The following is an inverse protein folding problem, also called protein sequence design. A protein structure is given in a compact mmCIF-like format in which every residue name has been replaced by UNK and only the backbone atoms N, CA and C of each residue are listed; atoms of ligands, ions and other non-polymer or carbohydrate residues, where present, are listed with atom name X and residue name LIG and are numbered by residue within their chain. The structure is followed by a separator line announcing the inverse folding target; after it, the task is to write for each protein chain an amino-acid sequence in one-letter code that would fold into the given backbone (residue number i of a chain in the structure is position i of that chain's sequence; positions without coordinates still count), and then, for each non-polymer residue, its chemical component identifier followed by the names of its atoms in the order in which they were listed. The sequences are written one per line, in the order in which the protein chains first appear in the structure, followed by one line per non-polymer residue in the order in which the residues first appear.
data_IF_130514587172
#
_entry.id   IF_130514587172
#
_cell.length_a   1.000
_cell.length_b   1.000
_cell.length_c   1.000
_cell.angle_alpha   90.00
_cell.angle_beta   90.00
_cell.angle_gamma   90.00
#
_symmetry.space_group_name_H-M   'P 1'
#
loop_
_entity.id
_entity.type
_entity.pdbx_description
1 polymer ?
#
# COMPACT_ATOMS: atom_id res chain seq x y z
N UNK A 1 69.14 -10.74 70.68
CA UNK A 1 68.96 -11.02 69.24
C UNK A 1 68.58 -12.16 69.01
N UNK A 2 67.42 -12.48 68.50
CA UNK A 2 66.32 -13.92 68.01
C UNK A 2 65.87 -13.35 66.96
N UNK A 3 66.02 -13.77 65.76
CA UNK A 3 65.14 -13.29 64.12
C UNK A 3 64.09 -14.21 64.41
N UNK A 4 62.78 -13.57 64.44
CA UNK A 4 61.91 -14.45 63.88
C UNK A 4 61.57 -13.74 62.03
N UNK A 5 62.14 -14.34 61.22
CA UNK A 5 61.71 -14.16 59.75
C UNK A 5 61.09 -15.96 59.25
N UNK A 6 59.94 -15.65 59.30
CA UNK A 6 58.33 -16.48 58.96
C UNK A 6 58.83 -16.28 56.98
N UNK A 7 58.41 -17.55 56.84
CA UNK A 7 58.62 -17.87 55.55
C UNK A 7 57.38 -17.48 54.85
N UNK A 8 57.27 -15.97 54.15
CA UNK A 8 55.63 -15.63 53.70
C UNK A 8 55.30 -16.75 52.78
N UNK A 9 54.72 -17.79 53.00
CA UNK A 9 54.20 -18.70 52.21
C UNK A 9 54.22 -18.53 50.50
N UNK A 10 54.69 -18.64 49.64
CA UNK A 10 54.56 -18.67 47.85
C UNK A 10 53.41 -18.55 47.29
N UNK A 11 52.45 -19.71 48.35
CA UNK A 11 51.23 -19.82 47.44
C UNK A 11 50.01 -18.91 47.73
N UNK A 12 50.18 -18.38 49.06
CA UNK A 12 49.52 -16.79 49.08
C UNK A 12 49.99 -15.74 48.24
N UNK A 13 51.00 -15.30 48.18
CA UNK A 13 52.05 -14.47 47.36
C UNK A 13 51.36 -14.41 45.58
N UNK A 14 51.43 -16.12 45.06
CA UNK A 14 50.69 -16.23 44.10
C UNK A 14 49.28 -16.56 43.99
N UNK A 15 48.67 -16.99 44.91
CA UNK A 15 46.87 -16.76 45.14
C UNK A 15 46.45 -14.95 45.00
N UNK A 16 47.81 -13.85 45.52
CA UNK A 16 47.20 -12.75 45.94
C UNK A 16 47.67 -12.16 43.80
N UNK A 17 48.77 -12.65 43.38
CA UNK A 17 48.77 -12.13 42.27
C UNK A 17 47.86 -12.63 40.76
N UNK A 18 46.90 -13.67 41.48
CA UNK A 18 46.12 -14.19 40.00
C UNK A 18 44.63 -13.53 40.14
N UNK A 19 44.15 -13.18 41.38
CA UNK A 19 43.32 -11.94 42.07
C UNK A 19 43.66 -10.74 42.00
N UNK A 20 44.67 -9.62 41.98
CA UNK A 20 44.96 -8.72 41.53
C UNK A 20 45.03 -9.13 39.63
N UNK A 21 45.25 -9.85 38.84
CA UNK A 21 45.72 -9.87 37.73
C UNK A 21 44.06 -10.08 37.27
N UNK A 22 42.81 -10.63 37.73
CA UNK A 22 41.55 -11.09 37.18
C UNK A 22 41.13 -9.68 37.61
N UNK A 23 41.58 -8.65 38.85
CA UNK A 23 40.74 -7.34 38.86
C UNK A 23 41.43 -6.06 38.19
N UNK A 24 42.30 -6.64 37.49
CA UNK A 24 42.63 -5.44 37.09
C UNK A 24 42.98 -5.88 35.13
N UNK A 25 42.00 -7.18 34.66
CA UNK A 25 41.53 -7.04 33.68
C UNK A 25 40.23 -6.09 33.21
N UNK A 26 40.65 -5.27 31.87
CA UNK A 26 39.38 -4.85 31.96
C UNK A 26 38.15 -5.69 31.42
N UNK A 27 37.37 -5.79 31.91
CA UNK A 27 36.14 -6.35 31.59
C UNK A 27 35.71 -5.71 29.68
N UNK A 28 35.94 -6.98 28.89
CA UNK A 28 35.32 -6.89 27.41
C UNK A 28 34.15 -6.20 27.40
N UNK A 29 33.91 -5.07 27.07
CA UNK A 29 33.07 -4.56 26.76
C UNK A 29 32.61 -5.09 25.70
N UNK A 30 31.01 -5.91 26.06
CA UNK A 30 30.49 -6.55 24.63
C UNK A 30 30.50 -5.57 23.73
N UNK A 31 31.42 -5.77 22.79
CA UNK A 31 31.24 -5.04 20.84
C UNK A 31 29.81 -4.51 20.70
N UNK A 32 29.58 -3.51 20.92
CA UNK A 32 28.25 -2.78 20.73
C UNK A 32 28.28 -3.16 19.12
N UNK A 33 27.05 -3.93 19.01
CA UNK A 33 26.63 -4.43 17.68
C UNK A 33 26.79 -3.02 16.58
N UNK A 34 27.95 -2.85 15.92
CA UNK A 34 28.04 -1.53 15.35
C UNK A 34 26.59 -1.55 14.20
N UNK A 35 25.46 -0.88 14.58
CA UNK A 35 24.42 -0.70 13.56
C UNK A 35 24.79 -0.80 12.15
N UNK A 36 24.70 -1.99 11.24
CA UNK A 36 24.86 -1.59 9.73
C UNK A 36 25.00 -0.07 9.77
N UNK A 37 26.04 -0.04 9.19
CA UNK A 37 26.33 1.50 8.60
C UNK A 37 24.89 1.59 7.49
N UNK A 38 24.28 2.89 7.62
CA UNK A 38 23.27 2.73 6.90
C UNK A 38 24.20 3.18 5.87
N UNK A 39 23.58 2.59 4.56
CA UNK A 39 23.96 2.93 2.96
C UNK A 39 24.12 4.28 2.42
N UNK A 40 25.38 4.68 2.04
CA UNK A 40 25.87 5.67 1.55
C UNK A 40 24.57 6.65 0.72
N UNK A 41 24.48 8.12 0.60
CA UNK A 41 23.68 8.34 -0.31
C UNK A 41 22.54 9.20 0.26
N UNK A 42 21.98 9.50 -0.52
CA UNK A 42 20.52 10.45 -0.12
C UNK A 42 19.26 9.53 -0.26
N UNK A 43 18.62 9.99 1.21
CA UNK A 43 17.24 8.92 1.62
C UNK A 43 16.43 9.84 2.03
N UNK A 44 15.08 9.43 2.06
CA UNK A 44 14.15 10.25 3.16
C UNK A 44 14.10 9.09 3.95
N UNK A 45 13.80 10.19 5.40
CA UNK A 45 13.39 9.21 6.86
C UNK A 45 11.79 9.93 7.56
N UNK A 46 11.35 9.49 7.62
CA UNK A 46 9.70 9.34 8.00
C UNK A 46 9.25 9.27 9.43
N UNK A 47 9.17 10.05 10.19
CA UNK A 47 9.47 9.95 11.88
C UNK A 47 7.88 10.46 12.17
N UNK A 48 7.46 9.78 12.56
CA UNK A 48 5.88 9.62 12.54
C UNK A 48 5.53 10.08 14.15
N UNK A 49 6.52 9.91 15.20
CA UNK A 49 6.22 10.72 16.29
C UNK A 49 6.89 12.13 16.49
N UNK A 50 7.26 12.14 15.80
CA UNK A 50 8.01 13.75 14.99
C UNK A 50 7.39 14.47 14.45
N UNK A 51 6.03 13.80 13.63
CA UNK A 51 5.75 14.35 12.14
C UNK A 51 6.38 14.84 11.13
N UNK A 52 7.51 14.75 11.15
CA UNK A 52 8.69 15.26 9.80
C UNK A 52 9.14 14.21 9.21
N UNK A 53 9.75 15.14 7.95
CA UNK A 53 10.39 14.01 7.08
C UNK A 53 11.94 14.50 7.31
N UNK A 54 13.12 14.09 7.28
CA UNK A 54 14.09 14.17 7.03
C UNK A 54 15.03 13.64 5.73
N UNK A 55 15.08 14.29 5.07
CA UNK A 55 16.10 14.14 3.84
C UNK A 55 17.56 14.03 4.32
N UNK A 56 17.81 12.54 4.06
CA UNK A 56 19.89 12.30 4.69
C UNK A 56 20.56 12.61 3.81
N UNK A 57 21.77 12.76 3.81
CA UNK A 57 22.46 12.54 2.74
C UNK A 57 23.52 11.98 3.35
N UNK A 58 24.49 10.67 3.32
CA UNK A 58 25.33 10.03 3.79
C UNK A 58 25.65 9.95 5.50
N UNK A 59 23.84 9.54 5.89
CA UNK A 59 24.12 9.39 7.35
C UNK A 59 23.52 10.19 8.53
N UNK A 60 23.47 11.97 7.66
CA UNK A 60 23.27 13.27 8.23
C UNK A 60 22.22 13.61 7.79
N UNK A 61 21.02 14.26 8.64
CA UNK A 61 20.36 15.06 8.23
C UNK A 61 20.46 16.60 7.31
N UNK A 62 20.93 16.73 5.79
CA UNK A 62 20.46 17.97 5.47
C UNK A 62 19.47 19.15 5.46
N UNK A 63 18.39 18.48 5.74
CA UNK A 63 16.92 19.11 5.49
C UNK A 63 15.93 18.15 6.19
N UNK A 64 14.72 19.18 7.22
CA UNK A 64 13.90 18.76 7.77
C UNK A 64 12.38 19.47 7.29
N UNK A 65 11.56 18.92 7.20
CA UNK A 65 9.83 19.48 7.03
C UNK A 65 9.45 18.79 7.87
N UNK A 66 8.09 19.75 8.01
CA UNK A 66 6.89 19.12 8.42
C UNK A 66 6.18 18.55 7.76
N UNK A 67 5.60 17.14 8.25
CA UNK A 67 4.35 16.86 7.62
C UNK A 67 2.86 16.44 8.30
N UNK A 68 2.43 16.31 7.53
CA UNK A 68 0.80 16.05 8.20
C UNK A 68 0.48 14.21 7.35
N UNK A 69 0.00 13.40 9.04
CA UNK A 69 0.23 11.84 8.98
C UNK A 69 -1.16 11.46 9.03
N UNK A 70 -0.97 10.74 9.00
CA UNK A 70 -2.34 9.68 8.63
C UNK A 70 -3.10 10.27 10.62
N UNK A 71 -4.25 10.26 10.42
CA UNK A 71 -5.42 10.10 11.52
C UNK A 71 -5.53 9.37 12.30
N UNK A 72 -6.14 9.40 13.47
CA UNK A 72 -5.88 8.31 14.59
C UNK A 72 -6.80 6.91 14.16
N UNK A 73 -6.84 5.97 13.96
CA UNK A 73 -7.56 4.70 13.41
C UNK A 73 -6.98 4.81 12.20
N UNK A 74 -5.67 5.04 11.26
CA UNK A 74 -5.43 4.71 9.98
C UNK A 74 -3.75 4.35 9.85
N UNK A 75 -3.63 3.07 9.35
CA UNK A 75 -2.70 2.37 9.65
C UNK A 75 -1.83 3.23 8.32
N UNK A 76 -0.65 3.39 8.93
CA UNK A 76 0.82 3.61 7.76
C UNK A 76 1.25 3.07 7.66
N UNK A 77 2.16 2.48 6.74
CA UNK A 77 3.11 1.29 6.78
C UNK A 77 4.10 1.78 7.47
N UNK A 78 5.24 1.01 8.08
CA UNK A 78 6.30 0.98 8.29
C UNK A 78 7.19 0.44 7.72
N UNK A 79 8.53 0.77 7.85
CA UNK A 79 10.34 0.35 7.35
C UNK A 79 10.33 1.00 6.03
N UNK A 80 10.67 0.05 4.80
CA UNK A 80 11.46 0.43 3.88
C UNK A 80 10.33 0.70 2.46
N UNK A 81 10.70 1.82 1.90
CA UNK A 81 10.01 1.74 0.52
C UNK A 81 10.76 2.85 -0.25
N UNK A 82 10.23 3.44 -1.69
CA UNK A 82 11.20 3.63 -2.14
C UNK A 82 10.70 4.98 -3.61
N UNK A 83 10.75 6.30 -3.51
CA UNK A 83 9.85 7.06 -4.61
C UNK A 83 10.00 6.23 -6.06
N UNK A 84 8.52 6.03 -6.22
CA UNK A 84 8.47 5.08 -7.57
C UNK A 84 8.11 5.95 -8.81
N UNK A 85 7.82 7.38 -8.31
CA UNK A 85 7.23 8.26 -9.54
C UNK A 85 7.11 9.50 -9.16
N UNK A 86 7.29 10.57 -9.94
CA UNK A 86 7.25 11.56 -9.34
C UNK A 86 6.53 12.26 -10.36
N UNK A 87 5.19 13.21 -9.77
CA UNK A 87 4.36 13.52 -10.76
C UNK A 87 4.56 15.24 -10.17
N UNK A 88 4.37 16.17 -11.23
CA UNK A 88 3.93 17.39 -11.77
C UNK A 88 2.64 17.23 -11.91
N UNK A 89 1.49 18.42 -11.46
CA UNK A 89 0.66 18.74 -11.31
C UNK A 89 -0.43 17.43 -11.56
N UNK A 90 -0.30 16.69 -10.60
CA UNK A 90 -1.10 15.96 -10.38
C UNK A 90 -2.64 15.64 -10.44
N UNK A 91 -3.53 14.74 -10.69
CA UNK A 91 -4.49 14.98 -10.99
C UNK A 91 -4.85 14.26 -9.55
N UNK A 92 -5.86 14.52 -8.56
CA UNK A 92 -6.18 14.10 -7.57
C UNK A 92 -7.27 12.85 -7.59
N UNK A 93 -7.56 11.75 -7.54
CA UNK A 93 -8.39 10.74 -7.44
C UNK A 93 -9.00 10.21 -5.93
N UNK A 94 -9.67 10.62 -5.26
CA UNK A 94 -10.13 10.40 -4.09
C UNK A 94 -10.62 8.74 -4.16
N UNK A 95 -9.64 7.52 -3.36
CA UNK A 95 -9.60 6.69 -2.84
C UNK A 95 -10.91 6.34 -2.64
N UNK A 96 -11.22 4.67 -2.76
CA UNK A 96 -13.07 4.14 -2.50
C UNK A 96 -12.89 4.31 -1.43
N UNK A 97 -12.22 3.99 0.05
CA UNK A 97 -12.44 4.18 1.31
C UNK A 97 -12.82 5.82 1.75
N UNK A 98 -12.07 6.48 1.12
CA UNK A 98 -12.49 8.37 1.12
C UNK A 98 -14.15 8.82 0.31
N UNK A 99 -14.66 7.88 -0.81
CA UNK A 99 -15.93 7.94 -1.14
C UNK A 99 -16.49 7.10 -0.38
N UNK A 100 -16.68 6.32 0.29
CA UNK A 100 -17.49 5.74 1.65
C UNK A 100 -17.81 6.37 2.62
N UNK A 101 -16.73 7.22 3.21
CA UNK A 101 -16.94 7.93 3.89
C UNK A 101 -17.21 9.38 3.64
N UNK A 102 -17.09 9.50 2.54
CA UNK A 102 -17.60 11.25 1.96
C UNK A 102 -18.59 11.13 0.49
N UNK A 103 -19.20 9.91 -0.01
CA UNK A 103 -20.01 9.95 -0.97
C UNK A 103 -20.33 11.24 -1.88
N UNK A 104 -19.98 12.35 -1.71
CA UNK A 104 -20.32 13.54 -2.07
C UNK A 104 -19.03 14.34 -2.76
N UNK A 105 -17.54 13.56 -2.88
CA UNK A 105 -16.70 13.44 -3.22
C UNK A 105 -16.48 13.33 -4.63
N UNK A 106 -15.83 14.03 -5.42
CA UNK A 106 -15.85 14.37 -7.01
C UNK A 106 -14.91 12.95 -7.20
N UNK A 107 -14.99 12.35 -8.85
CA UNK A 107 -14.28 10.96 -9.01
C UNK A 107 -13.34 11.44 -9.53
N UNK A 108 -12.52 12.60 -9.59
CA UNK A 108 -11.96 13.37 -9.92
C UNK A 108 -11.47 14.88 -9.99
N UNK A 109 -10.52 15.29 -9.43
CA UNK A 109 -10.09 16.62 -8.70
C UNK A 109 -8.68 16.92 -10.03
N UNK A 110 -9.27 17.79 -11.45
CA UNK A 110 -8.07 18.26 -11.83
C UNK A 110 -6.77 19.12 -10.86
N UNK A 111 -5.59 19.66 -11.85
CA UNK A 111 -4.48 20.31 -11.18
C UNK A 111 -5.05 21.69 -10.83
N UNK A 112 -4.98 22.11 -10.05
CA UNK A 112 -5.05 23.46 -9.55
C UNK A 112 -5.52 23.93 -7.97
N UNK A 113 -5.71 25.09 -7.81
CA UNK A 113 -5.87 25.74 -6.34
C UNK A 113 -6.79 24.50 -5.75
N UNK A 114 -7.81 23.76 -5.75
CA UNK A 114 -8.85 23.04 -5.24
C UNK A 114 -8.20 21.76 -4.98
N UNK A 115 -7.02 20.91 -5.83
CA UNK A 115 -6.37 19.73 -5.59
C UNK A 115 -5.65 20.07 -4.31
N UNK A 116 -6.40 18.52 -3.55
CA UNK A 116 -5.57 18.20 -2.74
C UNK A 116 -3.97 17.88 -2.63
N UNK A 117 -3.67 17.48 -3.47
CA UNK A 117 -2.13 16.57 -3.56
C UNK A 117 -1.49 18.26 -4.17
N UNK A 118 -1.67 19.41 -3.98
CA UNK A 118 -0.99 20.62 -4.37
C UNK A 118 -0.54 20.04 -5.86
N UNK A 119 0.87 21.02 -5.96
CA UNK A 119 1.31 20.78 -7.27
C UNK A 119 2.57 19.47 -7.57
N UNK A 120 2.65 18.97 -6.12
CA UNK A 120 3.98 17.89 -6.91
C UNK A 120 3.28 16.82 -5.88
N UNK A 121 3.41 15.76 -5.82
CA UNK A 121 3.37 14.34 -5.74
C UNK A 121 4.52 13.10 -5.74
N UNK A 122 5.17 12.35 -4.43
CA UNK A 122 5.98 11.23 -4.78
C UNK A 122 4.98 10.35 -4.06
N UNK A 123 4.93 9.19 -5.77
CA UNK A 123 4.35 7.96 -5.47
C UNK A 123 5.18 6.98 -4.86
N UNK A 124 5.04 6.48 -3.56
CA UNK A 124 5.69 5.65 -3.17
C UNK A 124 5.69 4.46 -3.36
N UNK A 125 6.73 3.23 -2.99
CA UNK A 125 6.53 2.20 -3.60
C UNK A 125 4.99 0.93 -2.73
N UNK A 126 4.64 1.52 -1.44
CA UNK A 126 3.75 1.05 -0.89
C UNK A 126 2.31 1.65 -1.77
N UNK A 127 1.28 0.67 -1.65
CA UNK A 127 0.22 0.95 -2.19
C UNK A 127 -0.93 2.21 -1.89
N UNK A 128 -0.72 3.36 -2.90
CA UNK A 128 -1.94 4.24 -2.73
C UNK A 128 -1.43 5.69 -1.73
N UNK A 129 -0.07 5.20 -0.78
CA UNK A 129 0.73 6.53 -0.37
C UNK A 129 1.67 7.10 -1.47
N UNK A 130 1.64 8.76 -0.95
CA UNK A 130 2.50 9.35 -1.58
C UNK A 130 2.95 10.53 -0.39
N UNK A 131 4.06 10.57 -0.66
CA UNK A 131 4.48 12.47 -0.34
C UNK A 131 4.35 13.17 -1.07
N UNK A 132 2.97 14.38 -1.01
CA UNK A 132 2.48 14.94 -1.90
C UNK A 132 2.35 16.60 -1.09
N UNK A 133 2.01 17.68 -2.16
CA UNK A 133 1.20 18.93 -1.34
C UNK A 133 0.37 19.03 -0.68
N UNK A 134 0.18 19.94 -0.45
CA UNK A 134 -1.33 20.02 -0.04
C UNK A 134 -2.50 21.50 -0.02
N UNK A 135 -3.54 21.54 -0.13
CA UNK A 135 -4.66 22.96 -0.56
C UNK A 135 -4.62 23.51 0.32
N UNK A 136 -4.51 22.51 2.01
CA UNK A 136 -4.81 23.16 3.14
C UNK A 136 -3.80 23.03 3.84
N UNK A 137 -2.78 24.34 3.81
CA UNK A 137 -1.45 24.01 4.77
C UNK A 137 -1.75 23.72 6.16
N UNK A 138 -2.89 24.38 6.54
CA UNK A 138 -3.38 24.13 8.45
C UNK A 138 -3.00 22.89 9.03
N UNK A 139 -3.19 22.07 7.78
CA UNK A 139 -3.19 20.63 7.98
C UNK A 139 -1.57 19.94 8.09
N UNK A 140 -0.97 20.79 8.20
CA UNK A 140 0.54 20.40 8.38
C UNK A 140 1.28 20.36 10.02
N UNK A 141 1.82 18.91 10.24
CA UNK A 141 2.10 18.89 11.45
C UNK A 141 0.75 17.89 12.37
N UNK A 142 -0.07 17.73 11.66
CA UNK A 142 -1.40 17.32 12.45
C UNK A 142 -1.51 15.87 11.47
N UNK A 143 -2.55 15.26 12.50
CA UNK A 143 -2.79 13.78 12.34
C UNK A 143 -4.43 13.84 11.76
N UNK A 144 -3.92 14.23 10.49
CA UNK A 144 -5.46 14.52 9.32
C UNK A 144 -5.98 13.73 8.26
N UNK A 145 -4.51 13.07 7.73
CA UNK A 145 -4.37 12.33 6.43
C UNK A 145 -5.61 11.19 6.65
N UNK A 146 -5.71 10.69 5.23
CA UNK A 146 -5.53 9.16 5.50
C UNK A 146 -4.69 8.13 4.94
N UNK A 147 -3.73 8.52 5.26
CA UNK A 147 -2.71 7.18 5.10
C UNK A 147 -1.36 7.89 4.20
N UNK A 148 -1.72 9.21 3.64
CA UNK A 148 -0.39 10.11 2.73
C UNK A 148 0.22 10.59 3.73
N UNK A 149 1.34 11.35 3.53
CA UNK A 149 2.13 12.26 4.21
C UNK A 149 1.85 14.31 3.15
N UNK A 150 1.16 14.57 3.71
CA UNK A 150 1.12 16.12 3.27
C UNK A 150 2.53 17.32 3.53
N UNK A 151 2.62 17.82 2.89
CA UNK A 151 3.90 18.85 2.96
C UNK A 151 3.11 20.11 2.59
N UNK A 152 3.67 21.10 2.95
CA UNK A 152 3.63 22.39 2.54
C UNK A 152 3.97 22.40 1.18
N UNK A 153 3.26 23.65 0.44
CA UNK A 153 3.31 23.83 -1.21
C UNK A 153 4.74 24.04 -1.57
N UNK A 154 5.50 24.92 -0.76
CA UNK A 154 7.17 25.37 -1.16
C UNK A 154 7.84 24.10 -0.46
N UNK A 155 7.66 23.09 0.39
CA UNK A 155 8.44 22.49 0.92
C UNK A 155 8.20 21.00 -0.16
N UNK A 156 7.11 20.85 -0.27
CA UNK A 156 7.02 19.74 -1.55
C UNK A 156 7.93 19.99 -2.84
N UNK A 157 8.18 21.40 -3.49
CA UNK A 157 8.34 21.62 -4.31
C UNK A 157 10.15 21.68 -4.09
N UNK A 158 10.18 21.69 -3.15
CA UNK A 158 11.85 21.80 -2.74
C UNK A 158 12.36 20.51 -3.14
N UNK A 159 11.62 19.72 -2.31
CA UNK A 159 11.70 18.17 -2.23
C UNK A 159 11.61 17.36 -3.26
N UNK A 160 10.59 17.57 -3.84
CA UNK A 160 10.52 17.52 -5.36
C UNK A 160 11.61 17.80 -6.38
N UNK A 161 12.25 18.75 -6.36
CA UNK A 161 13.40 19.26 -7.18
C UNK A 161 14.69 18.27 -6.40
N UNK A 162 14.58 17.88 -5.19
CA UNK A 162 15.95 17.11 -4.76
C UNK A 162 16.22 16.06 -4.65
N UNK A 163 14.70 15.27 -5.02
CA UNK A 163 15.07 13.57 -5.11
C UNK A 163 14.76 13.19 -6.05
N UNK A 164 14.86 11.92 -6.24
CA UNK A 164 15.09 11.46 -7.68
C UNK A 164 14.47 10.16 -7.35
N UNK A 165 13.44 9.39 -8.89
CA UNK A 165 12.98 8.29 -8.65
C UNK A 165 14.14 7.07 -8.62
N UNK A 166 13.77 6.46 -6.81
CA UNK A 166 14.18 5.40 -7.03
C UNK A 166 15.15 5.31 -5.49
N UNK A 167 15.07 6.76 -4.70
CA UNK A 167 15.20 7.44 -3.51
C UNK A 167 15.00 6.55 -2.76
N UNK A 168 15.72 6.06 -1.60
CA UNK A 168 14.81 5.64 -0.50
C UNK A 168 14.38 5.64 0.29
N UNK A 169 13.12 5.79 0.69
CA UNK A 169 12.40 5.93 1.65
C UNK A 169 12.10 5.24 3.29
N UNK A 170 12.22 5.66 4.22
CA UNK A 170 12.24 4.81 5.30
C UNK A 170 11.18 5.49 6.40
N UNK A 171 9.99 4.63 7.05
CA UNK A 171 8.95 5.45 7.68
C UNK A 171 9.41 4.09 9.39
N UNK A 172 9.84 5.22 9.99
CA UNK A 172 10.08 4.60 11.84
C UNK A 172 8.67 6.01 12.45
N UNK A 173 8.95 5.14 13.56
CA UNK A 173 7.51 5.20 14.86
C UNK A 173 8.23 6.45 15.75
N UNK A 174 9.45 6.22 15.59
CA UNK A 174 10.36 6.82 16.53
C UNK A 174 11.06 8.07 16.13
N UNK A 175 12.02 8.94 17.06
CA UNK A 175 12.24 10.36 16.76
C UNK A 175 14.02 9.09 16.11
N UNK A 176 14.35 10.39 14.81
CA UNK A 176 15.42 9.84 14.39
C UNK A 176 16.70 10.22 14.97
N UNK A 177 16.36 11.20 16.43
CA UNK A 177 17.53 11.45 17.38
C UNK A 177 19.04 12.03 17.01
N UNK A 178 18.63 13.13 15.99
CA UNK A 178 19.22 14.37 15.65
C UNK A 178 18.25 15.45 15.30
N UNK A 179 19.35 16.39 16.17
CA UNK A 179 18.32 17.33 16.20
C UNK A 179 18.03 18.36 14.25
N UNK A 180 16.32 18.35 14.36
CA UNK A 180 16.32 18.95 13.17
C UNK A 180 17.02 19.93 12.83
N UNK A 181 17.08 20.11 11.55
CA UNK A 181 18.17 21.29 10.66
C UNK A 181 17.09 22.54 10.86
N UNK A 182 17.99 23.94 11.47
CA UNK A 182 17.10 24.72 11.41
C UNK A 182 16.00 25.19 10.26
N UNK A 183 14.69 25.11 10.78
CA UNK A 183 13.43 25.70 9.34
C UNK A 183 14.37 26.30 8.20
N UNK A 184 13.74 26.08 6.70
CA UNK A 184 13.92 27.10 6.08
C UNK A 184 13.07 28.21 6.14
N UNK A 185 13.70 29.86 5.78
CA UNK A 185 13.07 31.12 6.00
C UNK A 185 11.54 30.79 5.61
N UNK A 186 10.59 31.05 6.93
CA UNK A 186 9.58 30.91 6.29
C UNK A 186 9.11 31.70 5.06
N UNK A 187 8.60 30.54 4.04
CA UNK A 187 7.62 31.76 2.76
C UNK A 187 7.06 32.28 3.44
N UNK A 188 6.94 33.64 3.19
CA UNK A 188 5.54 34.77 4.17
C UNK A 188 4.88 33.88 3.88
N UNK A 189 3.89 34.07 5.20
CA UNK A 189 2.85 33.90 6.03
C UNK A 189 1.84 33.71 5.14
N UNK A 190 1.32 33.04 4.09
CA UNK A 190 0.05 33.19 3.08
C UNK A 190 -1.11 34.48 3.65
N UNK A 191 -1.80 35.44 3.17
CA UNK A 191 -2.44 36.27 3.65
C UNK A 191 -3.79 35.57 3.91
N UNK A 192 -4.71 35.92 4.68
CA UNK A 192 -6.00 35.66 4.70
C UNK A 192 -6.62 35.97 3.33
N UNK A 193 -7.15 34.61 2.80
CA UNK A 193 -7.60 34.93 1.16
C UNK A 193 -9.27 35.82 1.73
N UNK A 194 -9.12 36.51 0.81
CA UNK A 194 -10.12 37.47 0.48
C UNK A 194 -11.53 36.83 0.53
N UNK A 195 -12.81 36.68 1.02
CA UNK A 195 -13.81 36.17 1.07
C UNK A 195 -14.03 36.37 -0.93
N UNK A 196 -14.24 35.35 -1.49
CA UNK A 196 -14.95 35.40 -2.33
C UNK A 196 -16.71 35.24 -2.94
N UNK A 197 -17.69 36.35 -2.99
CA UNK A 197 -18.45 36.73 -3.00
C UNK A 197 -19.51 35.50 -3.78
N UNK A 198 -20.67 35.14 -3.19
CA UNK A 198 -21.38 34.27 -3.92
C UNK A 198 -22.18 34.74 -5.11
N UNK A 199 -21.86 34.18 -6.19
CA UNK A 199 -22.49 34.24 -7.00
C UNK A 199 -24.02 33.20 -7.50
N UNK A 200 -24.65 33.71 -7.78
CA UNK A 200 -25.97 33.14 -8.17
C UNK A 200 -26.38 32.78 -9.20
N UNK A 201 -27.47 31.68 -9.42
CA UNK A 201 -27.26 30.47 -10.53
C UNK A 201 -27.80 31.04 -12.01
N UNK A 202 -27.29 31.04 -12.68
CA UNK A 202 -27.60 31.34 -14.00
C UNK A 202 -28.39 29.75 -13.90
N UNK A 203 -29.62 29.99 -15.17
CA UNK A 203 -30.80 29.22 -15.48
C UNK A 203 -30.44 28.03 -16.71
N UNK A 204 -30.94 27.34 -16.45
CA UNK A 204 -30.74 25.99 -17.33
C UNK A 204 -31.44 26.01 -18.61
N UNK A 205 -31.24 25.46 -19.33
CA UNK A 205 -32.09 24.87 -20.96
C UNK A 205 -32.70 23.26 -20.92
N UNK A 206 -33.52 23.54 -21.56
CA UNK A 206 -34.27 22.07 -21.08
C UNK A 206 -34.49 20.51 -21.57
N UNK A 207 -35.10 19.88 -21.37
CA UNK A 207 -35.12 18.46 -21.51
C UNK A 207 -34.99 18.18 -23.09
N UNK A 208 -34.22 16.57 -23.10
CA UNK A 208 -34.41 15.26 -24.29
C UNK A 208 -34.84 14.24 -23.72
N UNK A 209 -36.12 13.76 -23.67
CA UNK A 209 -36.78 12.80 -24.24
C UNK A 209 -36.18 11.36 -23.09
N UNK A 210 -37.29 10.31 -22.46
CA UNK A 210 -37.13 9.04 -22.12
C UNK A 210 -37.83 8.42 -23.15
N UNK A 211 -37.28 6.75 -22.87
CA UNK A 211 -37.52 5.41 -24.17
C UNK A 211 -38.74 5.04 -23.21
N UNK A 212 -39.54 4.49 -24.31
CA UNK A 212 -40.67 3.60 -23.56
C UNK A 212 -40.83 2.63 -23.14
N UNK A 213 -41.76 1.96 -22.24
CA UNK A 213 -41.93 0.59 -21.40
C UNK A 213 -42.53 -0.28 -21.92
N UNK A 214 -42.00 -1.51 -21.70
CA UNK A 214 -42.63 -2.95 -22.36
C UNK A 214 -43.54 -2.98 -22.01
N UNK A 215 -44.54 -4.05 -22.62
CA UNK A 215 -45.84 -4.08 -22.50
C UNK A 215 -46.12 -5.94 -21.79
N UNK A 216 -46.81 -6.44 -21.65
CA UNK A 216 -47.10 -7.79 -20.58
C UNK A 216 -47.57 -8.65 -21.49
N UNK A 217 -47.21 -9.77 -20.77
CA UNK A 217 -47.45 -11.22 -20.58
C UNK A 217 -48.05 -11.98 -19.98
N UNK A 218 -49.07 -12.58 -20.30
CA UNK A 218 -50.56 -12.91 -19.09
C UNK A 218 -50.18 -14.56 -18.95
N UNK A 219 -51.11 -14.93 -17.73
CA UNK A 219 -50.38 -15.90 -16.76
C UNK A 219 -51.11 -17.48 -17.62
N UNK A 220 -50.84 -18.73 -16.77
CA UNK A 220 -51.65 -19.95 -16.61
C UNK A 220 -50.66 -20.83 -15.65
N UNK A 221 -51.37 -20.81 -14.18
CA UNK A 221 -50.73 -22.18 -13.22
C UNK A 221 -52.17 -23.34 -13.69
N UNK A 222 -52.07 -24.91 -13.04
CA UNK A 222 -51.75 -24.34 -11.50
C UNK A 222 -50.95 -25.87 -10.98
N UNK A 223 -51.59 -26.60 -9.93
CA UNK A 223 -50.47 -26.72 -8.72
C UNK A 223 -49.64 -28.01 -8.18
N UNK A 224 -48.97 -27.90 -7.34
CA UNK A 224 -48.11 -28.34 -6.65
C UNK A 224 -48.05 -30.26 -6.41
N UNK A 225 -47.13 -30.78 -6.01
CA UNK A 225 -46.77 -32.18 -6.14
C UNK A 225 -45.48 -32.20 -4.90
N UNK A 226 -45.74 -33.04 -4.26
CA UNK A 226 -44.73 -33.50 -2.71
C UNK A 226 -43.60 -33.25 -3.30
N UNK A 227 -42.44 -33.03 -2.11
CA UNK A 227 -41.02 -33.11 -2.86
C UNK A 227 -40.33 -34.85 -2.47
N UNK A 228 -39.69 -35.51 -3.27
CA UNK A 228 -38.89 -36.80 -2.88
C UNK A 228 -37.84 -36.54 -2.32
N UNK A 229 -37.73 -37.91 -1.55
CA UNK A 229 -36.74 -38.22 -0.17
C UNK A 229 -35.11 -38.02 -0.74
N UNK A 230 -34.47 -37.04 0.65
CA UNK A 230 -33.25 -37.28 0.10
C UNK A 230 -32.15 -38.66 0.43
N UNK A 231 -31.37 -38.68 -0.47
CA UNK A 231 -30.65 -40.13 -0.21
C UNK A 231 -29.20 -39.56 -0.73
N UNK A 232 -28.04 -40.12 0.24
CA UNK A 232 -26.85 -39.80 0.64
C UNK A 232 -26.04 -39.22 -0.03
N UNK A 233 -24.93 -38.20 -0.04
CA UNK A 233 -23.96 -37.67 -0.74
C UNK A 233 -22.86 -38.62 -1.26
N UNK A 234 -22.95 -38.85 -2.47
CA UNK A 234 -21.82 -39.18 -3.37
C UNK A 234 -20.66 -38.52 -2.66
N UNK A 235 -19.38 -39.44 -2.74
CA UNK A 235 -18.34 -38.41 -2.51
C UNK A 235 -17.82 -37.46 -3.72
N UNK A 236 -16.90 -36.42 -3.47
CA UNK A 236 -17.07 -35.49 -4.59
C UNK A 236 -16.02 -35.96 -5.38
N UNK A 237 -16.60 -36.55 -7.29
CA UNK A 237 -15.72 -36.66 -8.14
C UNK A 237 -14.67 -35.24 -8.03
N UNK A 238 -13.29 -35.89 -8.50
CA UNK A 238 -12.24 -34.71 -8.77
C UNK A 238 -12.47 -33.43 -9.61
N UNK A 239 -12.92 -32.19 -9.03
CA UNK A 239 -12.91 -31.18 -9.84
C UNK A 239 -13.03 -30.99 -11.41
N UNK A 240 -13.84 -31.20 -12.65
CA UNK A 240 -13.08 -31.12 -13.78
C UNK A 240 -13.31 -29.32 -13.67
N UNK A 241 -11.44 -28.74 -13.77
CA UNK A 241 -11.58 -27.73 -14.43
C UNK A 241 -12.26 -27.08 -15.54
N UNK A 242 -12.69 -25.83 -14.99
CA UNK A 242 -13.59 -25.22 -15.85
C UNK A 242 -12.87 -24.93 -16.88
N UNK A 243 -13.41 -24.70 -18.21
CA UNK A 243 -12.66 -24.47 -19.18
C UNK A 243 -12.10 -23.03 -18.95
N UNK A 244 -10.75 -22.82 -19.71
CA UNK A 244 -10.14 -21.61 -19.97
C UNK A 244 -10.91 -20.67 -20.39
N UNK A 245 -11.94 -19.85 -20.28
CA UNK A 245 -12.18 -18.44 -21.12
C UNK A 245 -11.22 -17.87 -21.58
N UNK A 246 -11.46 -17.46 -22.84
CA UNK A 246 -10.04 -16.61 -23.36
C UNK A 246 -10.50 -15.70 -22.48
N UNK A 247 -9.56 -14.43 -22.15
CA UNK A 247 -9.77 -13.24 -21.73
C UNK A 247 -10.02 -12.33 -22.38
N UNK A 248 -11.12 -11.36 -22.79
CA UNK A 248 -11.29 -10.92 -23.52
C UNK A 248 -9.88 -9.22 -23.25
N UNK A 249 -9.25 -8.94 -22.47
CA UNK A 249 -8.82 -8.44 -22.43
C UNK A 249 -7.29 -8.47 -23.24
N UNK A 250 -7.00 -9.55 -23.53
CA UNK A 250 -6.07 -9.90 -24.08
C UNK A 250 -6.25 -9.74 -25.99
N UNK A 251 -7.07 -9.11 -25.94
CA UNK A 251 -7.55 -8.40 -27.53
C UNK A 251 -7.47 -6.93 -27.31
N UNK A 252 -5.93 -6.80 -28.13
CA UNK A 252 -5.28 -5.27 -28.45
C UNK A 252 -4.26 -4.95 -26.92
N UNK A 253 -3.96 -6.09 -26.20
CA UNK A 253 -3.27 -5.72 -25.24
C UNK A 253 -1.86 -5.17 -25.57
N UNK A 254 -1.52 -3.75 -24.93
CA UNK A 254 -0.46 -3.16 -25.53
C UNK A 254 0.70 -2.76 -24.24
N UNK A 255 0.58 -2.90 -23.77
CA UNK A 255 1.17 -3.17 -22.12
C UNK A 255 2.31 -4.19 -22.46
N UNK A 256 3.73 -4.05 -22.31
CA UNK A 256 4.51 -5.07 -22.19
C UNK A 256 4.69 -7.00 -21.11
N UNK A 257 3.89 -6.13 -20.07
CA UNK A 257 3.46 -7.41 -19.11
C UNK A 257 2.27 -8.13 -19.54
N UNK A 258 1.28 -7.31 -20.15
CA UNK A 258 -0.32 -7.99 -20.53
C UNK A 258 0.28 -8.33 -21.83
N UNK A 259 1.15 -8.41 -22.95
CA UNK A 259 0.97 -8.53 -23.38
C UNK A 259 1.85 -9.94 -23.51
N UNK A 260 2.90 -9.77 -22.52
CA UNK A 260 3.22 -11.28 -22.47
C UNK A 260 2.98 -12.42 -21.70
N UNK A 261 1.53 -11.93 -20.75
CA UNK A 261 1.06 -13.32 -20.31
C UNK A 261 -0.01 -13.52 -21.23
N UNK A 262 -0.87 -12.57 -22.35
CA UNK A 262 -1.82 -12.90 -22.93
C UNK A 262 -1.13 -13.91 -24.28
N UNK A 263 0.28 -13.46 -24.74
CA UNK A 263 1.34 -14.77 -25.66
C UNK A 263 1.41 -15.81 -24.67
N UNK A 264 1.37 -15.79 -23.45
CA UNK A 264 1.80 -17.24 -23.24
C UNK A 264 0.92 -17.89 -22.59
N UNK A 265 0.98 -19.48 -23.21
CA UNK A 265 -0.56 -19.82 -22.79
C UNK A 265 -0.90 -20.33 -21.30
N UNK A 266 0.66 -20.48 -20.51
CA UNK A 266 0.16 -21.00 -19.04
C UNK A 266 0.19 -20.06 -18.40
N UNK A 267 0.74 -18.81 -19.07
CA UNK A 267 0.50 -17.50 -17.99
C UNK A 267 -0.86 -17.27 -18.11
N UNK A 268 -1.47 -17.32 -19.26
CA UNK A 268 -2.70 -16.40 -19.46
C UNK A 268 -4.11 -17.63 -18.64
N UNK A 269 -3.75 -19.21 -18.85
CA UNK A 269 -4.52 -19.53 -18.01
C UNK A 269 -4.34 -19.62 -16.51
N UNK A 270 -3.41 -19.45 -15.72
CA UNK A 270 -3.13 -18.90 -14.81
C UNK A 270 -3.36 -17.45 -13.95
N UNK A 271 -3.78 -16.67 -15.05
CA UNK A 271 -4.45 -15.09 -14.87
C UNK A 271 -5.72 -15.19 -15.11
N UNK A 272 -6.29 -15.65 -16.33
CA UNK A 272 -7.86 -15.68 -16.77
C UNK A 272 -8.63 -17.04 -15.13
N UNK A 273 -7.58 -18.07 -14.30
CA UNK A 273 -8.14 -18.57 -13.79
C UNK A 273 -8.62 -17.53 -12.10
N UNK A 274 -7.33 -16.95 -11.60
CA UNK A 274 -7.50 -15.87 -11.06
C UNK A 274 -8.17 -14.77 -10.80
N UNK A 275 -8.83 -14.47 -11.59
CA UNK A 275 -9.76 -13.59 -12.33
C UNK A 275 -11.19 -14.18 -12.28
N UNK A 276 -11.46 -15.10 -13.18
CA UNK A 276 -12.40 -15.91 -13.36
C UNK A 276 -13.29 -16.42 -11.95
N UNK A 277 -12.02 -16.90 -11.06
CA UNK A 277 -12.41 -16.24 -9.36
C UNK A 277 -13.14 -15.92 -8.70
N UNK A 278 -12.67 -14.70 -8.74
CA UNK A 278 -13.01 -13.32 -8.57
C UNK A 278 -14.06 -12.67 -9.16
N UNK A 279 -14.47 -12.73 -10.48
CA UNK A 279 -15.38 -12.55 -10.98
C UNK A 279 -17.08 -13.39 -10.82
N UNK A 280 -16.54 -14.89 -10.52
CA UNK A 280 -17.84 -15.60 -9.96
C UNK A 280 -17.96 -15.26 -8.60
N UNK A 281 -17.40 -14.79 -7.81
CA UNK A 281 -17.65 -14.53 -6.46
C UNK A 281 -18.09 -13.32 -6.70
N UNK A 282 -17.71 -12.10 -7.07
CA UNK A 282 -18.94 -11.31 -7.37
C UNK A 282 -19.74 -10.91 -7.96
N UNK A 283 -19.92 -12.01 -8.98
CA UNK A 283 -21.49 -11.80 -9.73
C UNK A 283 -22.23 -12.64 -8.32
N UNK A 284 -22.03 -13.23 -7.16
CA UNK A 284 -22.98 -13.50 -6.40
C UNK A 284 -22.89 -12.81 -5.19
N UNK A 285 -22.39 -11.50 -5.62
CA UNK A 285 -22.81 -10.45 -4.26
C UNK A 285 -23.99 -9.47 -4.96
N UNK A 286 -24.64 -9.06 -3.62
CA UNK A 286 -25.82 -8.36 -3.61
C UNK A 286 -25.36 -6.56 -4.33
N UNK A 287 -24.37 -6.00 -3.72
CA UNK A 287 -23.64 -4.98 -4.18
C UNK A 287 -22.38 -5.04 -5.21
N UNK A 288 -22.37 -5.64 -6.16
CA UNK A 288 -21.48 -6.13 -6.95
C UNK A 288 -20.88 -5.23 -7.78
N UNK A 289 -21.16 -3.93 -8.00
CA UNK A 289 -20.45 -2.79 -8.41
C UNK A 289 -19.30 -2.49 -7.43
N UNK A 290 -19.54 -1.87 -5.98
CA UNK A 290 -18.31 -1.37 -5.46
C UNK A 290 -17.26 -2.43 -5.25
N UNK A 291 -17.60 -3.49 -5.20
CA UNK A 291 -16.67 -4.75 -5.02
C UNK A 291 -15.85 -4.76 -6.41
N UNK A 292 -16.55 -4.98 -7.73
CA UNK A 292 -15.64 -5.18 -9.12
C UNK A 292 -15.28 -3.57 -9.09
N UNK A 293 -15.29 -2.70 -8.24
CA UNK A 293 -14.16 -1.79 -8.67
C UNK A 293 -12.97 -1.66 -8.02
N UNK A 294 -13.26 -2.54 -6.30
CA UNK A 294 -12.17 -2.66 -5.63
C UNK A 294 -11.01 -3.61 -5.90
N UNK A 295 -11.81 -4.51 -6.85
CA UNK A 295 -10.64 -5.53 -7.40
C UNK A 295 -10.58 -4.95 -9.07
N UNK A 296 -10.51 -3.99 -9.26
CA UNK A 296 -10.60 -3.89 -10.60
C UNK A 296 -9.01 -3.11 -10.27
N UNK A 297 -8.89 -2.05 -9.16
CA UNK A 297 -7.92 -1.60 -8.54
C UNK A 297 -6.69 -2.20 -8.14
N UNK A 298 -7.21 -3.50 -7.26
CA UNK A 298 -6.03 -4.40 -7.08
C UNK A 298 -5.50 -5.41 -8.13
N UNK A 299 -6.09 -5.32 -9.03
CA UNK A 299 -5.92 -5.92 -10.46
C UNK A 299 -4.95 -5.04 -11.01
N UNK A 300 -5.47 -3.72 -11.29
CA UNK A 300 -4.67 -3.11 -11.54
C UNK A 300 -2.90 -2.81 -10.53
N UNK A 301 -3.21 -2.99 -9.64
CA UNK A 301 -2.15 -2.85 -8.35
C UNK A 301 -0.75 -4.19 -8.48
N UNK A 302 -1.11 -5.03 -8.69
CA UNK A 302 -1.08 -6.57 -9.35
C UNK A 302 -0.27 -6.30 -10.07
N UNK A 303 -0.76 -5.47 -11.56
CA UNK A 303 -0.03 -5.70 -12.89
C UNK A 303 1.33 -4.51 -12.67
N UNK A 304 1.00 -3.50 -11.91
CA UNK A 304 1.74 -2.52 -11.50
C UNK A 304 3.03 -3.05 -11.01
N UNK A 305 2.99 -3.86 -9.62
CA UNK A 305 4.00 -4.29 -9.00
C UNK A 305 4.55 -5.31 -9.66
N UNK A 306 3.76 -6.07 -10.41
CA UNK A 306 4.47 -7.58 -10.88
C UNK A 306 5.15 -7.32 -12.60
N UNK A 307 4.69 -6.53 -13.00
CA UNK A 307 5.54 -5.64 -14.15
C UNK A 307 7.17 -4.99 -14.00
N UNK A 308 7.10 -4.41 -12.46
CA UNK A 308 8.73 -3.91 -11.94
C UNK A 308 8.95 -5.25 -11.66
N UNK A 309 8.55 -6.14 -10.22
CA UNK A 309 9.27 -7.34 -9.98
C UNK A 309 9.95 -8.27 -10.74
N UNK A 310 9.30 -8.58 -12.07
CA UNK A 310 9.29 -9.47 -12.84
C UNK A 310 10.47 -8.72 -14.39
N UNK A 311 10.77 -7.33 -14.62
CA UNK A 311 11.44 -7.25 -14.88
C UNK A 311 11.04 -6.46 -16.79
N UNK A 312 9.51 -6.96 -15.96
CA UNK A 312 8.64 -6.82 -18.00
C UNK A 312 9.01 -5.24 -18.13
N UNK A 313 9.92 -4.90 -19.52
CA UNK A 313 10.00 -3.49 -19.65
C UNK A 313 9.39 -3.64 -21.59
N UNK A 314 9.24 -2.48 -22.07
CA UNK A 314 8.94 -2.37 -23.23
C UNK A 314 10.80 -2.66 -23.73
N UNK A 315 10.63 -3.28 -24.60
CA UNK A 315 12.25 -3.44 -25.60
C UNK A 315 12.28 -5.20 -25.03
N UNK A 316 12.53 -5.35 -23.86
CA UNK A 316 12.68 -6.77 -23.52
C UNK A 316 12.20 -7.92 -24.07
N UNK A 317 10.93 -7.81 -24.55
CA UNK A 317 9.94 -9.05 -25.25
C UNK A 317 10.84 -9.49 -26.71
N UNK A 318 12.13 -9.24 -26.70
CA UNK A 318 12.79 -9.68 -27.81
C UNK A 318 14.01 -10.36 -27.21
N UNK A 319 14.00 -10.11 -26.07
CA UNK A 319 15.40 -11.57 -25.83
C UNK A 319 15.21 -12.24 -25.20
N UNK A 320 15.41 -13.45 -25.70
CA UNK A 320 15.12 -14.88 -25.45
C UNK A 320 15.08 -15.44 -23.60
N UNK A 321 16.57 -14.86 -23.17
CA UNK A 321 16.84 -15.34 -21.96
C UNK A 321 16.05 -14.13 -20.91
N UNK A 322 16.02 -12.45 -20.90
CA UNK A 322 15.06 -12.18 -20.65
C UNK A 322 13.88 -12.58 -20.69
N UNK A 323 13.63 -13.12 -21.66
CA UNK A 323 11.50 -13.37 -21.59
C UNK A 323 11.36 -14.43 -20.93
N UNK A 324 12.53 -15.70 -20.95
CA UNK A 324 12.42 -16.96 -20.03
C UNK A 324 12.52 -16.60 -18.62
N UNK A 325 13.36 -15.35 -18.14
CA UNK A 325 13.32 -15.29 -16.56
C UNK A 325 12.12 -14.51 -16.05
N UNK A 326 11.45 -13.70 -17.24
CA UNK A 326 10.61 -13.12 -16.83
C UNK A 326 9.31 -14.08 -16.50
N UNK A 327 9.45 -14.91 -17.66
CA UNK A 327 8.06 -15.73 -17.41
C UNK A 327 8.30 -16.50 -16.08
N UNK A 328 9.38 -16.97 -15.85
CA UNK A 328 9.48 -17.64 -14.54
C UNK A 328 8.84 -16.89 -13.46
N UNK A 329 9.37 -15.63 -13.05
CA UNK A 329 8.65 -15.01 -12.10
C UNK A 329 7.36 -14.54 -12.30
N UNK A 330 6.81 -14.77 -13.40
CA UNK A 330 5.50 -14.34 -13.60
C UNK A 330 4.59 -15.82 -13.42
N UNK A 331 5.13 -16.76 -13.76
CA UNK A 331 4.01 -18.00 -13.08
C UNK A 331 4.03 -17.73 -12.10
N UNK A 332 4.92 -17.93 -10.91
CA UNK A 332 5.16 -17.54 -9.78
C UNK A 332 4.52 -16.61 -8.83
N UNK A 333 4.00 -15.27 -9.44
CA UNK A 333 3.44 -14.48 -9.73
C UNK A 333 1.98 -14.32 -9.43
N UNK A 334 1.63 -15.02 -10.62
CA UNK A 334 0.36 -15.51 -10.78
C UNK A 334 -0.41 -16.78 -9.83
N UNK A 335 0.68 -17.49 -9.76
CA UNK A 335 0.30 -19.05 -9.26
C UNK A 335 -0.13 -18.18 -7.40
N UNK A 336 0.61 -17.53 -7.11
CA UNK A 336 0.34 -16.57 -5.68
C UNK A 336 -0.98 -15.99 -5.69
N UNK A 337 -0.85 -14.86 -6.64
CA UNK A 337 -2.88 -13.91 -6.81
C UNK A 337 -3.64 -15.41 -6.74
N UNK A 338 -3.97 -16.53 -7.78
CA UNK A 338 -4.59 -17.52 -7.54
C UNK A 338 -4.68 -18.26 -6.10
N UNK A 339 -4.30 -18.52 -5.08
CA UNK A 339 -3.61 -18.81 -4.19
C UNK A 339 -4.44 -17.38 -3.17
N UNK A 340 -4.06 -16.16 -3.20
CA UNK A 340 -4.66 -15.16 -2.24
C UNK A 340 -5.83 -14.85 -2.79
N UNK A 341 -6.42 -15.18 -3.78
CA UNK A 341 -7.95 -14.69 -4.22
C UNK A 341 -8.96 -15.88 -3.63
N UNK A 342 -8.44 -17.06 -3.67
CA UNK A 342 -8.90 -18.58 -3.21
C UNK A 342 -9.21 -18.18 -1.88
N UNK A 343 -8.21 -18.07 -1.45
CA UNK A 343 -7.92 -17.34 0.19
C UNK A 343 -9.25 -16.79 1.06
N UNK A 344 -8.96 -15.76 0.57
CA UNK A 344 -9.78 -14.19 0.47
C UNK A 344 -11.40 -14.17 0.79
N UNK A 345 -11.57 -14.93 -0.78
CA UNK A 345 -12.75 -15.84 -1.11
C UNK A 345 -13.55 -16.65 0.16
N UNK A 346 -12.75 -17.44 0.85
CA UNK A 346 -12.96 -18.60 1.95
C UNK A 346 -13.36 -17.75 3.55
N UNK A 347 -12.45 -16.55 2.93
CA UNK A 347 -12.56 -15.70 4.68
C UNK A 347 -13.81 -15.03 4.46
N UNK A 348 -13.98 -14.39 3.28
CA UNK A 348 -15.33 -13.82 3.34
C UNK A 348 -16.50 -14.37 3.35
N UNK A 349 -16.64 -15.88 3.18
CA UNK A 349 -17.43 -16.53 3.31
C UNK A 349 -17.39 -16.98 4.67
N UNK A 350 -16.83 -17.17 5.29
CA UNK A 350 -16.75 -17.88 6.83
C UNK A 350 -17.49 -16.87 7.55
N UNK A 351 -16.56 -15.25 7.31
CA UNK A 351 -16.98 -14.08 7.87
C UNK A 351 -18.79 -14.18 7.56
N UNK A 352 -18.84 -14.32 6.70
CA UNK A 352 -20.40 -13.81 6.39
C UNK A 352 -21.62 -15.40 7.04
N UNK A 353 -20.47 -16.39 7.08
CA UNK A 353 -21.47 -17.74 7.76
C UNK A 353 -21.33 -17.66 9.66
N UNK A 354 -20.40 -16.40 9.95
CA UNK A 354 -20.53 -16.60 11.21
C UNK A 354 -21.40 -14.89 11.92
N UNK A 355 -21.73 -14.66 10.74
CA UNK A 355 -22.40 -13.13 10.81
C UNK A 355 -24.13 -13.54 11.04
N UNK A 356 -24.08 -14.52 10.03
CA UNK A 356 -25.94 -15.44 9.40
C UNK A 356 -26.13 -16.02 11.17
N UNK A 357 -25.27 -16.89 11.92
CA UNK A 357 -24.86 -17.78 12.92
C UNK A 357 -25.23 -16.80 14.30
N UNK A 358 -24.63 -15.43 14.17
CA UNK A 358 -24.97 -14.59 14.87
C UNK A 358 -26.28 -13.97 15.12
N UNK A 359 -26.64 -13.42 13.95
CA UNK A 359 -28.35 -13.00 14.10
C UNK A 359 -29.05 -13.51 14.38
N UNK A 360 -29.01 -14.99 13.99
CA UNK A 360 -30.08 -16.28 14.36
C UNK A 360 -29.71 -16.46 15.69
N UNK A 361 -28.73 -16.23 16.48
CA UNK A 361 -29.03 -16.44 17.84
C UNK A 361 -29.70 -15.46 18.64
N UNK A 362 -29.71 -14.45 18.32
CA UNK A 362 -30.25 -12.93 18.63
C UNK A 362 -31.49 -12.86 18.49
N UNK A 363 -31.93 -13.19 17.19
CA UNK A 363 -33.86 -13.44 17.08
C UNK A 363 -34.04 -14.71 17.74
N UNK A 364 -33.19 -15.55 18.38
CA UNK A 364 -33.68 -16.96 19.60
C UNK A 364 -33.93 -16.57 20.91
N UNK A 365 -33.76 -15.44 21.12
CA UNK A 365 -33.85 -14.89 22.62
C UNK A 365 -34.68 -13.75 22.67
#
# INVERSE_FOLDING_TARGET
MLGLTTPVDSRLLAAILVVVACLLHPAAAPAQDLLPEEPPGRRIVISLSERRLYLMQDGAPTRSFPVAIGRPGVTIPLGDSTVMRKRRNPTWHPTASQRRAKPSLPLSVPPGPGNPLGKFALDLGWTAIAIHGTNEPGSVGRRVSSGCFRMLPADIETLFGTVEVGTPVRVVREAVGTEPPPPLPAAAKAAPKPAVPAVAPAAAPAAAAAPPPPRPVKAGAPPAGPPPAVSPAAAPAPAVLAPVVPDPRCAGAQAPLRRLICDTPDLAELDGRARGLQDRFLAGLPDGATAAYALAQEDRRFDERTAALCWVRKGTEGDPAVAAAARACLSNALRGRLQDVAQRIAELRAEAQSDARGAARVVSR
#
